data_IF_670546801872
#
_entry.id   IF_670546801872
#
_cell.length_a   1.000
_cell.length_b   1.000
_cell.length_c   1.000
_cell.angle_alpha   90.00
_cell.angle_beta   90.00
_cell.angle_gamma   90.00
#
_symmetry.space_group_name_H-M   'P 1'
#
loop_
_entity.id
_entity.type
_entity.pdbx_description
1 polymer ?
#
# COMPACT_ATOMS: atom_id res chain seq x y z
N UNK A 1 -22.30 -8.03 -21.64
CA UNK A 1 -22.06 -8.10 -20.26
C UNK A 1 -22.44 -7.32 -19.31
N UNK A 2 -23.53 -7.69 -18.51
CA UNK A 2 -23.55 -6.83 -17.02
C UNK A 2 -22.40 -6.37 -16.20
N UNK A 3 -22.37 -5.38 -16.39
CA UNK A 3 -21.38 -4.72 -15.45
C UNK A 3 -21.79 -4.86 -14.08
N UNK A 4 -21.06 -6.12 -13.31
CA UNK A 4 -21.39 -6.20 -11.98
C UNK A 4 -21.07 -4.75 -10.75
N UNK A 5 -22.16 -4.33 -10.02
CA UNK A 5 -21.56 -3.48 -9.33
C UNK A 5 -20.58 -3.33 -8.62
N UNK A 6 -19.16 -2.70 -8.22
CA UNK A 6 -18.22 -2.58 -7.66
C UNK A 6 -18.96 -2.31 -6.44
N UNK A 7 -18.40 -2.90 -5.07
CA UNK A 7 -18.79 -3.22 -4.06
C UNK A 7 -17.49 -2.14 -3.40
N UNK A 8 -17.67 -0.79 -2.88
CA UNK A 8 -16.86 -0.16 -2.42
C UNK A 8 -15.83 -0.69 -1.04
N UNK A 9 -16.78 -1.06 -0.24
CA UNK A 9 -16.15 -2.32 0.92
C UNK A 9 -15.04 -3.11 0.36
N UNK A 10 -14.73 -4.12 -1.07
CA UNK A 10 -14.04 -4.29 -0.97
C UNK A 10 -12.67 -3.63 -1.57
N UNK A 11 -12.47 -2.39 -1.33
CA UNK A 11 -11.55 -1.97 -1.60
C UNK A 11 -10.95 -1.04 -0.29
N UNK A 12 -9.40 -1.10 -0.45
CA UNK A 12 -8.41 -0.61 0.32
C UNK A 12 -7.90 0.57 0.37
N UNK A 13 -7.18 1.41 0.30
CA UNK A 13 -6.51 2.61 0.23
C UNK A 13 -5.14 2.20 1.33
N UNK A 14 -4.18 2.38 0.00
CA UNK A 14 -2.82 1.76 0.35
C UNK A 14 -1.84 2.56 -0.24
N UNK A 15 -0.40 2.64 0.33
CA UNK A 15 0.62 3.52 -0.40
C UNK A 15 1.40 2.45 -0.97
N UNK A 16 1.39 2.82 -2.64
CA UNK A 16 2.18 2.28 -3.29
C UNK A 16 3.30 2.78 -3.49
N UNK A 17 4.25 1.99 -3.94
CA UNK A 17 6.23 2.49 -4.47
C UNK A 17 6.02 2.22 -6.32
N UNK A 18 6.50 3.39 -6.63
CA UNK A 18 6.73 3.05 -8.36
C UNK A 18 7.95 3.57 -8.62
N UNK A 19 8.89 3.05 -9.00
CA UNK A 19 10.50 2.89 -9.46
C UNK A 19 10.50 2.87 -10.62
N UNK A 20 11.26 4.39 -11.09
CA UNK A 20 11.68 4.81 -12.89
C UNK A 20 13.41 4.11 -13.05
N UNK A 21 13.06 3.55 -13.44
CA UNK A 21 14.84 2.67 -14.10
C UNK A 21 15.31 3.92 -15.53
N UNK A 22 16.16 4.91 -15.13
CA UNK A 22 16.70 5.59 -16.12
C UNK A 22 17.12 4.70 -17.86
N UNK A 23 17.51 3.35 -18.05
CA UNK A 23 18.50 2.96 -18.93
C UNK A 23 17.81 1.79 -19.42
N UNK A 24 16.35 1.81 -19.28
CA UNK A 24 15.61 0.18 -19.62
C UNK A 24 14.45 0.58 -20.37
N UNK A 25 13.92 0.14 -21.38
CA UNK A 25 12.88 0.03 -22.03
C UNK A 25 11.77 -0.58 -21.46
N UNK A 26 11.82 -0.47 -20.25
CA UNK A 26 10.92 -1.42 -19.02
C UNK A 26 10.10 -0.61 -18.51
N UNK A 27 8.49 -0.67 -18.75
CA UNK A 27 7.83 -0.09 -18.04
C UNK A 27 7.66 0.00 -16.18
N UNK A 28 7.68 1.55 -16.09
CA UNK A 28 7.61 1.40 -14.11
C UNK A 28 7.27 -0.05 -13.32
N UNK A 29 8.22 -0.20 -12.45
CA UNK A 29 7.60 -0.95 -11.40
C UNK A 29 6.77 -0.60 -10.06
N UNK A 30 5.62 -1.13 -10.07
CA UNK A 30 4.92 -0.40 -9.15
C UNK A 30 4.66 -1.58 -7.80
N UNK A 31 4.93 -1.20 -6.85
CA UNK A 31 4.62 -2.21 -5.75
C UNK A 31 4.02 -1.70 -4.18
N UNK A 32 3.65 -2.51 -3.32
CA UNK A 32 3.38 -1.98 -1.87
C UNK A 32 4.25 -1.51 -1.31
N UNK A 33 3.82 -0.45 -0.65
CA UNK A 33 5.05 0.15 0.27
C UNK A 33 4.80 -0.92 2.03
N UNK A 34 6.09 -1.67 2.24
CA UNK A 34 6.49 -2.37 3.19
C UNK A 34 6.93 -1.56 4.10
N UNK A 35 6.71 -1.90 5.56
CA UNK A 35 7.10 -0.97 6.61
C UNK A 35 7.63 -2.21 7.28
N UNK A 36 9.16 -2.04 8.00
CA UNK A 36 9.24 -3.19 9.70
C UNK A 36 9.01 -2.35 10.40
N UNK A 37 8.54 -2.74 11.77
CA UNK A 37 8.50 -2.64 12.86
C UNK A 37 9.65 -2.64 13.65
N UNK A 38 9.98 -2.02 15.06
CA UNK A 38 11.72 -1.86 15.95
C UNK A 38 11.82 -3.37 16.30
N UNK A 39 10.53 -4.69 16.00
CA UNK A 39 11.06 -6.04 16.33
C UNK A 39 11.52 -6.96 14.60
N UNK A 40 11.46 -5.93 13.58
CA UNK A 40 11.99 -6.67 11.81
C UNK A 40 11.01 -7.07 11.91
N UNK A 41 9.58 -7.29 12.03
CA UNK A 41 8.68 -7.82 11.33
C UNK A 41 8.22 -6.53 10.32
N UNK A 42 7.57 -7.05 9.21
CA UNK A 42 6.98 -6.95 7.50
C UNK A 42 5.79 -6.52 7.48
N UNK A 43 5.18 -5.30 7.31
CA UNK A 43 4.15 -5.35 7.07
C UNK A 43 3.47 -3.82 5.97
N UNK A 44 2.28 -4.32 5.56
CA UNK A 44 1.87 -3.19 4.59
C UNK A 44 0.44 -2.68 5.52
N UNK A 45 0.73 -1.08 6.00
CA UNK A 45 -0.17 -0.54 6.21
C UNK A 45 -1.17 -0.03 4.97
N UNK A 46 -2.56 -0.61 5.32
CA UNK A 46 -3.97 0.15 4.41
C UNK A 46 -5.16 1.03 5.62
N UNK A 47 -5.54 1.80 5.23
CA UNK A 47 -6.75 2.66 5.44
C UNK A 47 -8.50 2.42 4.79
N UNK A 48 -9.43 2.80 5.14
CA UNK A 48 -10.83 2.21 4.92
C UNK A 48 -11.01 3.80 4.45
N UNK A 49 -10.44 4.62 4.02
CA UNK A 49 -10.71 6.09 3.81
C UNK A 49 -8.99 6.59 3.49
N UNK A 50 -9.36 7.36 1.81
CA UNK A 50 -8.20 8.16 1.16
C UNK A 50 -7.21 8.72 2.06
N UNK A 51 -8.25 10.17 2.83
CA UNK A 51 -7.41 11.29 3.75
C UNK A 51 -6.78 10.27 4.51
N UNK A 52 -6.80 9.36 4.77
CA UNK A 52 -6.25 8.61 6.23
C UNK A 52 -4.64 7.73 5.69
N UNK A 53 -4.74 7.42 4.46
CA UNK A 53 -3.71 7.50 3.93
C UNK A 53 -2.88 8.36 3.42
N UNK A 54 -3.18 9.49 2.77
CA UNK A 54 -2.20 10.59 2.59
C UNK A 54 -2.00 10.98 3.71
N UNK A 55 -2.72 11.37 5.12
CA UNK A 55 -1.70 11.73 6.33
C UNK A 55 -0.99 10.78 6.71
N UNK A 56 -0.95 9.16 6.53
CA UNK A 56 0.11 8.35 6.25
C UNK A 56 1.46 8.89 5.40
N UNK A 57 1.06 9.43 4.19
CA UNK A 57 1.57 9.45 3.24
C UNK A 57 3.08 10.85 3.89
N UNK A 58 2.41 11.46 4.17
CA UNK A 58 3.09 12.94 4.79
C UNK A 58 3.57 12.71 5.67
N UNK A 59 3.55 11.81 6.39
CA UNK A 59 4.50 10.99 7.88
C UNK A 59 5.94 10.51 7.44
N UNK A 60 5.70 10.27 6.76
CA UNK A 60 7.11 9.15 5.84
C UNK A 60 7.85 10.11 5.81
N UNK A 61 9.48 9.76 6.26
CA UNK A 61 10.63 10.22 5.59
C UNK A 61 10.53 10.72 4.08
N UNK A 62 11.33 11.87 3.58
CA UNK A 62 11.19 11.74 2.05
C UNK A 62 12.29 10.73 1.07
N UNK A 63 11.84 10.18 0.71
CA UNK A 63 12.56 9.47 0.21
C UNK A 63 13.76 10.02 -0.85
N UNK A 64 14.81 9.03 -0.34
CA UNK A 64 16.47 9.63 -1.03
C UNK A 64 16.54 9.78 -2.76
N UNK A 65 15.62 8.56 -2.82
CA UNK A 65 15.95 8.26 -4.69
C UNK A 65 14.38 9.16 -5.36
N UNK A 66 15.46 9.87 -5.96
CA UNK A 66 14.26 11.12 -6.77
C UNK A 66 13.54 9.90 -8.00
N UNK A 67 13.93 8.85 -8.46
CA UNK A 67 13.71 8.05 -9.12
C UNK A 67 12.22 6.78 -8.49
N UNK A 68 12.49 7.36 -7.27
CA UNK A 68 11.41 6.90 -6.37
C UNK A 68 9.95 7.78 -6.25
N UNK A 69 9.15 6.73 -6.87
CA UNK A 69 7.29 8.02 -6.17
C UNK A 69 6.64 7.08 -5.41
N UNK A 70 5.85 7.80 -4.29
CA UNK A 70 4.88 7.31 -3.62
C UNK A 70 3.94 7.60 -3.60
N UNK A 71 2.70 6.74 -3.55
CA UNK A 71 1.38 7.77 -3.72
C UNK A 71 0.46 6.56 -3.11
N UNK A 72 -1.07 7.03 -3.17
CA UNK A 72 -1.98 6.37 -2.47
C UNK A 72 -3.23 6.21 -3.55
N UNK A 73 -2.97 4.71 -3.36
CA UNK A 73 -4.01 4.13 -4.34
C UNK A 73 -5.34 3.27 -3.65
N UNK A 74 -6.48 3.37 -4.84
CA UNK A 74 -7.78 2.06 -4.35
C UNK A 74 -7.01 1.11 -4.40
N UNK A 75 -7.19 -0.44 -4.18
CA UNK A 75 -6.73 -1.50 -4.43
C UNK A 75 -7.61 -2.23 -4.20
N UNK A 76 -7.95 -3.69 -4.25
CA UNK A 76 -8.81 -4.76 -4.20
C UNK A 76 -8.20 -5.37 -2.99
N UNK A 77 -8.46 -5.37 -1.76
CA UNK A 77 -8.51 -6.32 -0.54
C UNK A 77 -7.74 -7.97 -0.71
N UNK A 78 -8.07 -8.21 -1.81
CA UNK A 78 -7.41 -9.68 -2.18
C UNK A 78 -6.21 -9.42 -2.95
N UNK A 79 -6.36 -8.41 -3.79
CA UNK A 79 -4.88 -8.22 -4.71
C UNK A 79 -3.81 -7.76 -3.74
N UNK A 80 -3.96 -6.84 -2.71
CA UNK A 80 -3.04 -6.27 -1.66
C UNK A 80 -2.88 -7.10 -0.55
N UNK A 81 -3.69 -8.42 -0.58
CA UNK A 81 -2.96 -9.22 0.24
C UNK A 81 -2.19 -10.21 -0.63
N UNK A 82 -2.61 -10.84 -1.59
CA UNK A 82 -2.05 -11.45 -2.78
C UNK A 82 -0.49 -10.96 -2.47
N UNK A 83 -0.54 -9.71 -3.26
CA UNK A 83 1.26 -8.70 -3.23
C UNK A 83 1.82 -9.09 -1.84
N UNK A 84 0.99 -8.35 -0.28
CA UNK A 84 2.01 -8.76 0.37
C UNK A 84 2.26 -9.94 1.06
N UNK A 85 1.63 -11.35 0.59
CA UNK A 85 1.83 -12.53 1.04
C UNK A 85 2.97 -12.79 0.10
N UNK A 86 2.58 -12.74 -1.29
CA UNK A 86 3.75 -12.70 -2.32
C UNK A 86 5.75 -11.94 -1.72
N UNK A 87 5.15 -10.78 -1.04
CA UNK A 87 6.64 -9.83 -0.15
C UNK A 87 6.85 -10.49 0.77
N UNK A 88 5.90 -11.44 1.48
CA UNK A 88 6.74 -11.85 3.06
C UNK A 88 5.97 -10.62 4.09
N UNK A 89 4.99 -10.16 4.07
CA UNK A 89 4.52 -8.72 4.52
C UNK A 89 2.98 -9.01 4.95
N UNK A 90 2.58 -9.10 6.22
CA UNK A 90 1.12 -8.64 6.79
C UNK A 90 0.60 -7.71 6.64
N UNK A 91 -0.60 -7.77 6.52
CA UNK A 91 -1.27 -6.65 5.92
C UNK A 91 -2.15 -5.70 7.52
N UNK A 92 -2.29 -4.73 7.84
CA UNK A 92 -2.54 -4.39 8.97
C UNK A 92 -3.59 -2.86 8.34
N UNK A 93 -4.82 -3.01 8.95
CA UNK A 93 -5.64 -1.50 8.60
C UNK A 93 -5.35 -1.09 9.93
N UNK A 94 -5.10 0.27 9.79
CA UNK A 94 -3.99 1.49 10.82
C UNK A 94 -5.14 2.66 10.35
N UNK A 95 -5.30 3.44 11.38
CA UNK A 95 -5.50 4.81 10.81
C UNK A 95 -4.91 5.69 10.87
N UNK A 96 -5.28 7.02 10.09
CA UNK A 96 -4.34 7.88 9.85
C UNK A 96 -3.63 8.52 10.72
N UNK A 97 -3.52 8.27 11.81
CA UNK A 97 -2.44 8.37 12.71
C UNK A 97 -1.27 7.12 12.88
N UNK A 98 -1.52 6.60 12.13
CA UNK A 98 -0.62 5.26 12.36
C UNK A 98 -1.08 3.74 13.02
N UNK A 99 -1.89 3.85 13.80
CA UNK A 99 -2.54 3.09 14.77
C UNK A 99 -2.83 2.14 14.19
N UNK A 100 -2.72 0.59 14.45
CA UNK A 100 -3.20 -0.65 14.22
C UNK A 100 -4.62 -0.74 14.71
N UNK A 101 -5.78 -1.03 13.75
CA UNK A 101 -7.19 -0.98 13.89
C UNK A 101 -7.26 -2.54 13.64
N UNK A 102 -6.57 -3.36 13.53
CA UNK A 102 -7.00 -5.05 12.82
C UNK A 102 -5.73 -5.47 11.68
N UNK A 103 -5.89 -7.01 11.70
CA UNK A 103 -5.40 -7.50 10.88
C UNK A 103 -6.36 -7.33 9.21
N UNK A 104 -6.25 -7.58 8.05
CA UNK A 104 -6.43 -7.46 6.92
C UNK A 104 -6.65 -9.28 6.92
N UNK A 105 -7.56 -9.69 7.68
CA UNK A 105 -7.91 -11.13 7.56
C UNK A 105 -8.32 -11.72 6.13
N UNK A 106 -8.33 -13.11 6.05
CA UNK A 106 -9.14 -14.02 4.59
C UNK A 106 -10.30 -13.96 4.89
#
# INVERSE_FOLDING_TARGET
MPKQPVNQDDYVWVITVTKRFEDVAKDWEESLLGLADDQGNQFVPVTTEREAAQALLYKLPPEPDKMVERQVEAMNKDLVRQQAQEGGFDVYLVDGAGRILGQLEA
#
